data_IF_836971240526
#
_entry.id   IF_836971240526
#
_cell.length_a   1.000
_cell.length_b   1.000
_cell.length_c   1.000
_cell.angle_alpha   90.00
_cell.angle_beta   90.00
_cell.angle_gamma   90.00
#
_symmetry.space_group_name_H-M   'P 1'
#
loop_
_entity.id
_entity.type
_entity.pdbx_description
1 polymer ?
#
# COMPACT_ATOMS: atom_id res chain seq x y z
N UNK A 1 27.04 -31.37 29.12
CA UNK A 1 25.67 -30.69 28.34
C UNK A 1 26.01 -29.53 28.52
N UNK A 2 26.48 -28.44 29.37
CA UNK A 2 26.48 -27.22 29.46
C UNK A 2 28.05 -26.58 28.22
N UNK A 3 28.94 -27.19 28.19
CA UNK A 3 30.17 -26.75 26.70
C UNK A 3 29.74 -27.18 25.56
N UNK A 4 28.81 -28.10 25.48
CA UNK A 4 28.06 -28.20 24.26
C UNK A 4 27.51 -27.03 23.67
N UNK A 5 26.01 -26.75 24.66
CA UNK A 5 25.05 -25.96 24.81
C UNK A 5 26.45 -24.16 24.30
N UNK A 6 26.82 -23.83 25.03
CA UNK A 6 27.82 -23.30 25.25
C UNK A 6 28.46 -22.68 23.80
N UNK A 7 29.00 -24.37 23.33
CA UNK A 7 29.73 -23.95 21.55
C UNK A 7 28.61 -23.92 20.68
N UNK A 8 27.33 -24.42 20.91
CA UNK A 8 26.67 -23.72 19.99
C UNK A 8 26.25 -22.32 20.03
N UNK A 9 26.11 -22.11 20.92
CA UNK A 9 25.78 -20.46 21.10
C UNK A 9 26.78 -19.59 20.43
N UNK A 10 27.90 -19.94 20.87
CA UNK A 10 29.18 -19.19 20.16
C UNK A 10 29.40 -19.73 18.62
N UNK A 11 29.05 -20.66 18.16
CA UNK A 11 28.86 -20.67 16.90
C UNK A 11 27.76 -19.59 15.61
N UNK A 12 26.35 -19.52 16.43
CA UNK A 12 25.63 -18.94 16.07
C UNK A 12 25.95 -17.74 16.13
N UNK A 13 26.74 -16.71 17.12
CA UNK A 13 27.25 -15.41 17.26
C UNK A 13 28.60 -15.48 16.59
N UNK A 14 29.51 -16.33 16.18
CA UNK A 14 30.37 -16.37 15.17
C UNK A 14 29.64 -15.97 13.77
N UNK A 15 28.61 -16.83 13.70
CA UNK A 15 27.68 -16.81 12.18
C UNK A 15 26.86 -15.21 11.73
N UNK A 16 26.34 -14.95 13.13
CA UNK A 16 26.07 -13.44 13.31
C UNK A 16 26.88 -12.12 12.57
N UNK A 17 28.21 -12.29 13.76
CA UNK A 17 29.11 -11.55 13.43
C UNK A 17 29.38 -11.16 12.25
N UNK A 18 30.00 -12.54 11.50
CA UNK A 18 30.37 -12.43 10.14
C UNK A 18 29.39 -11.81 9.07
N UNK A 19 27.65 -12.13 9.49
CA UNK A 19 26.98 -11.50 8.96
C UNK A 19 26.47 -10.44 8.69
N UNK A 20 26.76 -9.48 9.82
CA UNK A 20 26.75 -8.34 10.62
C UNK A 20 27.84 -7.15 9.34
N UNK A 21 28.78 -7.91 9.84
CA UNK A 21 30.43 -7.55 9.25
C UNK A 21 30.35 -7.53 7.19
N UNK A 22 29.45 -8.46 7.42
CA UNK A 22 29.55 -8.33 5.45
C UNK A 22 28.60 -7.43 4.86
N UNK A 23 27.49 -7.37 5.90
CA UNK A 23 26.26 -6.38 5.11
C UNK A 23 26.73 -5.13 5.20
N UNK A 24 27.37 -5.06 6.71
CA UNK A 24 28.24 -3.10 6.39
C UNK A 24 29.42 -3.19 5.28
N UNK A 25 29.93 -4.07 5.06
CA UNK A 25 31.13 -3.87 4.62
C UNK A 25 31.01 -3.88 2.85
N UNK A 26 29.41 -4.41 2.31
CA UNK A 26 29.32 -4.54 1.04
C UNK A 26 28.16 -3.22 0.80
N UNK A 27 29.08 -1.82 -0.09
CA UNK A 27 28.07 -0.94 -0.12
C UNK A 27 26.47 -1.22 -0.71
N UNK A 28 26.40 -1.89 -1.76
CA UNK A 28 25.59 -2.00 -2.25
C UNK A 28 24.41 -3.19 -1.54
N UNK A 29 24.75 -4.16 -0.83
CA UNK A 29 23.72 -4.75 0.72
C UNK A 29 23.73 -3.33 1.61
N UNK A 30 24.89 -2.97 2.07
CA UNK A 30 24.29 -2.03 2.58
C UNK A 30 23.16 -0.56 2.34
N UNK A 31 23.35 -0.50 1.25
CA UNK A 31 22.24 0.89 0.59
C UNK A 31 21.19 0.12 0.65
N UNK A 32 20.34 -1.12 0.17
CA UNK A 32 19.65 -1.93 0.07
C UNK A 32 18.91 -2.13 1.47
N UNK A 33 19.55 -2.76 2.22
CA UNK A 33 19.31 -3.20 3.30
C UNK A 33 19.06 -2.21 4.65
N UNK A 34 19.78 -1.11 4.79
CA UNK A 34 19.70 -0.20 5.43
C UNK A 34 19.40 1.40 5.39
N UNK A 35 19.73 1.60 4.03
CA UNK A 35 19.19 3.22 3.55
C UNK A 35 17.58 3.54 2.89
N UNK A 36 18.01 2.60 1.78
CA UNK A 36 16.74 2.52 0.90
C UNK A 36 15.47 2.26 1.90
N UNK A 37 15.07 1.01 2.91
CA UNK A 37 14.20 0.78 3.67
C UNK A 37 13.86 2.42 4.62
N UNK A 38 14.88 3.12 4.59
CA UNK A 38 14.86 4.11 5.61
C UNK A 38 14.47 5.50 5.03
N UNK A 39 14.27 5.36 3.44
CA UNK A 39 14.29 6.98 2.95
C UNK A 39 13.16 6.34 2.13
N UNK A 40 13.01 5.26 1.43
CA UNK A 40 11.96 4.83 0.11
C UNK A 40 10.58 5.19 1.33
N UNK A 41 10.53 4.98 2.46
CA UNK A 41 8.54 4.83 3.23
C UNK A 41 8.32 6.64 3.11
N UNK A 42 9.16 7.25 3.82
CA UNK A 42 9.45 8.66 3.62
C UNK A 42 8.70 9.64 2.37
N UNK A 43 9.46 9.16 1.07
CA UNK A 43 9.11 9.70 -0.22
C UNK A 43 8.04 9.07 -0.41
N UNK A 44 7.54 7.69 -0.38
CA UNK A 44 6.18 7.57 -0.33
C UNK A 44 4.92 8.12 0.18
N UNK A 45 5.03 8.02 1.66
CA UNK A 45 4.36 9.18 2.67
C UNK A 45 4.21 10.33 2.29
N UNK A 46 5.28 10.88 1.95
CA UNK A 46 5.21 12.76 1.55
C UNK A 46 4.02 12.57 0.83
N UNK A 47 4.88 11.75 -0.78
CA UNK A 47 3.54 12.04 -2.02
C UNK A 47 1.91 11.73 -1.69
N UNK A 48 1.48 10.82 -0.69
CA UNK A 48 0.33 10.61 -0.54
C UNK A 48 0.02 11.64 0.67
N UNK A 49 0.43 12.49 1.11
CA UNK A 49 0.41 12.94 2.60
C UNK A 49 -0.78 13.53 2.34
N UNK A 50 -1.38 14.03 1.08
CA UNK A 50 -2.42 15.08 0.88
C UNK A 50 -3.89 14.47 0.76
N UNK A 51 -3.48 12.95 0.69
CA UNK A 51 -4.52 12.03 0.83
C UNK A 51 -6.27 12.16 -0.08
N UNK A 52 -5.94 13.66 0.22
CA UNK A 52 -7.22 13.80 -0.65
C UNK A 52 -7.36 15.10 -1.79
N UNK A 53 -7.37 14.48 -3.19
CA UNK A 53 -7.56 15.73 -4.34
C UNK A 53 -8.15 16.93 -4.17
N UNK A 54 -8.03 18.04 -4.02
CA UNK A 54 -8.87 19.07 -4.08
C UNK A 54 -8.22 20.24 -5.38
N UNK A 55 -9.50 20.79 -4.80
CA UNK A 55 -9.54 22.07 -6.11
C UNK A 55 -9.22 20.94 -7.74
N UNK A 56 -9.97 20.25 -7.90
CA UNK A 56 -9.81 20.12 -9.26
C UNK A 56 -9.91 20.87 -10.41
N UNK A 57 -9.49 21.56 -11.53
CA UNK A 57 -9.77 22.13 -12.09
C UNK A 57 -10.70 21.51 -13.18
N UNK A 58 -12.04 22.32 -13.02
CA UNK A 58 -13.29 22.16 -14.46
C UNK A 58 -13.25 23.21 -14.83
N UNK A 59 -14.16 23.41 -16.16
CA UNK A 59 -14.68 23.84 -17.17
C UNK A 59 -16.70 24.12 -16.78
N UNK A 60 -16.77 25.34 -16.81
CA UNK A 60 -18.00 25.54 -17.06
C UNK A 60 -18.55 26.27 -18.16
N UNK A 61 -19.78 25.67 -18.39
CA UNK A 61 -20.29 25.99 -20.07
C UNK A 61 -21.73 26.51 -19.56
N UNK A 62 -22.09 27.81 -19.00
CA UNK A 62 -23.09 27.59 -19.03
C UNK A 62 -24.11 28.54 -20.05
N UNK A 63 -25.07 28.00 -20.52
CA UNK A 63 -25.95 28.46 -21.67
C UNK A 63 -27.18 28.91 -21.58
N UNK A 64 -27.81 28.92 -19.96
CA UNK A 64 -28.50 29.29 -19.60
C UNK A 64 -28.68 30.64 -19.26
N UNK A 65 -27.36 31.26 -18.51
CA UNK A 65 -27.22 32.85 -17.70
C UNK A 65 -28.20 33.06 -17.24
N UNK A 66 -28.67 32.03 -16.39
CA UNK A 66 -29.91 32.16 -15.27
C UNK A 66 -29.13 32.40 -13.75
N UNK A 67 -30.42 32.76 -13.00
CA UNK A 67 -29.85 33.49 -11.58
C UNK A 67 -29.80 31.61 -10.82
N UNK A 68 -30.34 30.69 -11.38
CA UNK A 68 -30.16 29.56 -10.83
C UNK A 68 -28.67 28.90 -11.11
N UNK A 69 -28.46 28.80 -12.54
CA UNK A 69 -27.15 28.51 -12.94
C UNK A 69 -25.64 28.99 -12.61
N UNK A 70 -25.94 30.50 -12.05
CA UNK A 70 -25.27 30.97 -11.70
C UNK A 70 -24.74 30.63 -10.40
N UNK A 71 -26.00 30.25 -9.64
CA UNK A 71 -25.78 29.85 -8.64
C UNK A 71 -25.72 28.37 -8.35
N UNK A 72 -25.98 27.32 -8.89
CA UNK A 72 -24.86 26.17 -9.08
C UNK A 72 -23.35 26.06 -9.11
N UNK A 73 -23.28 27.35 -10.02
CA UNK A 73 -21.95 27.48 -10.04
C UNK A 73 -21.11 28.11 -8.97
N UNK A 74 -21.57 29.14 -8.43
CA UNK A 74 -20.98 29.77 -6.95
C UNK A 74 -21.04 28.27 -6.11
N UNK A 75 -22.02 27.99 -5.69
CA UNK A 75 -21.98 26.70 -4.84
C UNK A 75 -21.19 25.41 -5.47
N UNK A 76 -20.87 25.03 -6.55
CA UNK A 76 -20.19 24.31 -6.98
C UNK A 76 -18.49 24.79 -6.86
N UNK A 77 -18.29 25.91 -6.94
CA UNK A 77 -16.87 26.59 -6.91
C UNK A 77 -16.44 26.90 -5.25
N UNK A 78 -17.31 26.95 -4.48
CA UNK A 78 -16.84 26.88 -3.20
C UNK A 78 -17.06 25.87 -2.35
N UNK A 79 -17.10 24.59 -3.26
CA UNK A 79 -16.68 23.00 -2.75
C UNK A 79 -15.19 22.95 -2.79
N UNK A 80 -14.82 22.60 -1.70
CA UNK A 80 -13.35 22.48 -1.51
C UNK A 80 -12.89 21.58 -2.43
N UNK A 81 -13.64 20.26 -3.10
CA UNK A 81 -12.83 19.58 -4.02
C UNK A 81 -13.04 19.99 -5.42
N UNK A 82 -13.25 21.03 -6.13
CA UNK A 82 -13.75 21.25 -6.84
C UNK A 82 -13.35 22.82 -7.63
N UNK A 83 -12.54 23.51 -8.38
CA UNK A 83 -12.06 24.77 -8.68
C UNK A 83 -12.64 24.84 -10.31
N UNK A 84 -13.73 25.87 -10.73
CA UNK A 84 -13.99 26.44 -11.55
C UNK A 84 -12.72 27.33 -12.30
N UNK A 85 -11.87 26.61 -12.90
CA UNK A 85 -11.13 27.25 -13.80
C UNK A 85 -11.25 27.94 -14.72
N UNK A 86 -11.76 27.33 -15.88
CA UNK A 86 -12.48 27.81 -16.83
C UNK A 86 -14.12 28.38 -17.09
N UNK A 87 -14.49 29.54 -17.74
CA UNK A 87 -15.40 29.33 -18.22
C UNK A 87 -15.51 29.68 -20.06
N UNK A 88 -16.35 28.41 -20.48
CA UNK A 88 -15.99 28.64 -21.87
C UNK A 88 -17.93 28.90 -22.28
N UNK A 89 -17.60 29.12 -23.97
CA UNK A 89 -19.04 29.33 -24.59
C UNK A 89 -19.14 28.50 -25.42
N UNK A 90 -18.36 26.92 -25.32
CA UNK A 90 -19.32 25.87 -25.88
C UNK A 90 -18.50 24.63 -25.86
N UNK A 91 -19.10 23.27 -26.09
CA UNK A 91 -19.12 22.40 -25.14
C UNK A 91 -17.28 21.79 -26.05
N UNK A 92 -17.52 22.22 -27.35
CA UNK A 92 -16.13 21.91 -27.95
C UNK A 92 -15.01 22.77 -27.66
N UNK A 93 -14.94 24.18 -26.85
CA UNK A 93 -13.91 24.60 -26.65
C UNK A 93 -13.70 24.17 -24.98
N UNK A 94 -14.27 23.63 -23.67
CA UNK A 94 -14.26 23.23 -22.75
C UNK A 94 -13.43 21.75 -23.41
N UNK A 95 -14.08 21.12 -24.10
CA UNK A 95 -13.31 19.79 -24.64
C UNK A 95 -11.85 20.06 -24.92
N UNK A 96 -11.22 20.66 -25.74
CA UNK A 96 -9.94 21.13 -26.01
C UNK A 96 -9.26 21.39 -25.12
N UNK A 97 -9.44 22.17 -23.65
CA UNK A 97 -9.37 22.28 -22.25
C UNK A 97 -8.82 20.80 -21.78
N UNK A 98 -9.81 19.93 -22.43
CA UNK A 98 -9.92 18.78 -21.51
C UNK A 98 -8.72 18.00 -22.00
N UNK A 99 -8.60 18.09 -23.56
CA UNK A 99 -7.51 17.43 -24.29
C UNK A 99 -6.26 17.63 -24.24
N UNK A 100 -6.28 18.68 -23.73
CA UNK A 100 -4.94 19.76 -23.05
C UNK A 100 -4.65 19.51 -21.90
N UNK A 101 -5.42 18.58 -20.77
CA UNK A 101 -4.75 18.61 -19.34
C UNK A 101 -5.29 19.47 -18.70
N UNK A 102 -5.58 20.72 -19.34
CA UNK A 102 -5.82 22.17 -18.79
C UNK A 102 -6.84 21.53 -17.41
N UNK A 103 -8.11 20.90 -17.94
CA UNK A 103 -9.16 21.31 -16.58
C UNK A 103 -9.42 19.31 -16.63
N UNK A 104 -9.61 18.51 -15.83
CA UNK A 104 -10.30 17.60 -15.83
C UNK A 104 -11.37 17.17 -16.17
N UNK A 105 -12.51 17.93 -15.84
CA UNK A 105 -13.81 17.96 -16.44
C UNK A 105 -14.78 19.12 -17.19
N UNK A 106 -15.84 18.80 -16.98
CA UNK A 106 -16.78 20.16 -17.84
C UNK A 106 -17.87 19.57 -16.85
N UNK A 107 -18.26 20.99 -16.51
CA UNK A 107 -20.40 20.77 -16.22
C UNK A 107 -20.99 22.16 -17.33
N UNK A 108 -21.91 21.45 -17.89
CA UNK A 108 -23.14 21.57 -18.85
C UNK A 108 -23.95 22.43 -18.01
N UNK A 109 -24.27 23.49 -18.30
CA UNK A 109 -25.85 24.11 -18.00
C UNK A 109 -26.65 24.12 -19.34
N UNK A 110 -27.72 23.70 -19.45
CA UNK A 110 -28.40 24.05 -20.67
C UNK A 110 -29.40 24.92 -20.21
N UNK A 111 -29.63 25.60 -21.49
CA UNK A 111 -30.44 26.96 -21.92
C UNK A 111 -31.42 26.88 -21.46
N UNK A 112 -32.59 26.10 -21.17
CA UNK A 112 -33.26 25.50 -20.66
C UNK A 112 -33.91 25.13 -19.07
N UNK A 113 -32.59 25.65 -18.38
CA UNK A 113 -32.53 25.15 -17.23
C UNK A 113 -33.75 25.59 -16.47
N UNK A 114 -33.51 27.17 -16.41
CA UNK A 114 -34.27 27.82 -15.56
C UNK A 114 -35.66 28.06 -15.98
N UNK A 115 -36.04 27.55 -17.23
CA UNK A 115 -37.49 27.45 -17.56
C UNK A 115 -38.05 26.74 -17.04
N UNK A 116 -37.40 25.21 -17.29
CA UNK A 116 -37.70 23.88 -16.59
C UNK A 116 -37.90 24.33 -14.74
N UNK A 117 -37.19 24.16 -14.48
CA UNK A 117 -37.03 24.57 -12.80
C UNK A 117 -38.32 25.00 -12.80
N UNK A 118 -38.45 26.36 -13.28
CA UNK A 118 -39.77 27.52 -13.15
C UNK A 118 -41.26 26.81 -13.01
N UNK A 119 -40.94 25.85 -14.39
CA UNK A 119 -42.09 24.96 -14.63
C UNK A 119 -42.74 23.49 -13.75
N UNK A 120 -41.84 23.70 -12.98
CA UNK A 120 -41.93 22.51 -12.00
C UNK A 120 -41.43 20.89 -12.82
N UNK A 121 -40.51 21.23 -13.78
CA UNK A 121 -40.30 20.09 -14.56
C UNK A 121 -38.52 19.77 -14.01
N UNK A 122 -38.00 18.48 -14.32
CA UNK A 122 -36.84 18.21 -14.26
C UNK A 122 -35.82 18.83 -15.54
N UNK A 123 -35.08 19.54 -14.73
CA UNK A 123 -34.24 19.66 -16.00
C UNK A 123 -32.41 19.04 -15.47
N UNK A 124 -31.46 18.75 -16.13
CA UNK A 124 -30.49 18.30 -16.14
C UNK A 124 -29.35 18.96 -16.43
N UNK A 125 -28.57 18.73 -15.40
CA UNK A 125 -26.88 19.17 -15.26
C UNK A 125 -25.66 18.28 -16.05
N UNK A 126 -25.49 18.32 -17.13
CA UNK A 126 -24.78 17.52 -17.49
C UNK A 126 -22.99 17.79 -17.36
N UNK A 127 -22.60 16.39 -16.29
CA UNK A 127 -20.94 16.11 -16.17
C UNK A 127 -20.23 15.76 -16.44
N UNK A 128 -19.06 15.75 -17.45
CA UNK A 128 -18.40 15.33 -18.12
C UNK A 128 -17.06 15.23 -17.47
N UNK A 129 -16.55 14.20 -17.51
CA UNK A 129 -15.19 13.55 -16.43
C UNK A 129 -14.58 13.03 -17.19
N UNK A 130 -13.18 13.34 -17.04
CA UNK A 130 -11.71 12.41 -17.70
C UNK A 130 -12.00 11.15 -16.55
N UNK A 131 -12.21 9.98 -16.60
CA UNK A 131 -12.09 8.35 -15.80
C UNK A 131 -10.93 8.39 -15.62
N UNK A 132 -10.29 8.66 -16.57
CA UNK A 132 -8.66 8.10 -16.31
C UNK A 132 -7.72 8.20 -15.27
N UNK A 133 -8.36 9.42 -14.46
CA UNK A 133 -8.10 10.35 -13.22
C UNK A 133 -9.07 9.81 -12.43
N UNK A 134 -9.26 8.70 -11.81
CA UNK A 134 -9.95 7.83 -10.60
C UNK A 134 -10.91 9.20 -9.42
N UNK A 135 -9.49 9.41 -9.08
CA UNK A 135 -9.73 10.56 -8.06
C UNK A 135 -10.17 11.71 -8.33
N UNK A 136 -9.67 12.62 -9.46
CA UNK A 136 -10.62 13.81 -10.15
C UNK A 136 -11.43 13.66 -10.34
N UNK A 137 -12.07 11.93 -10.84
CA UNK A 137 -13.57 12.05 -11.48
C UNK A 137 -14.39 11.99 -10.34
N UNK A 138 -13.75 11.18 -9.09
CA UNK A 138 -14.96 11.20 -8.02
C UNK A 138 -14.78 12.42 -7.24
N UNK A 139 -13.85 13.33 -7.28
CA UNK A 139 -14.41 14.84 -6.69
C UNK A 139 -15.42 15.43 -7.25
N UNK A 140 -15.25 15.64 -9.09
CA UNK A 140 -16.08 16.37 -9.43
C UNK A 140 -17.19 15.54 -9.21
N UNK A 141 -17.70 14.64 -9.45
CA UNK A 141 -19.04 13.87 -8.87
C UNK A 141 -19.87 14.38 -7.56
N UNK A 142 -18.56 13.97 -7.05
CA UNK A 142 -19.57 14.13 -5.60
C UNK A 142 -19.61 16.10 -5.06
N UNK A 143 -18.94 17.02 -5.65
CA UNK A 143 -18.86 18.16 -5.57
C UNK A 143 -20.38 18.54 -6.63
N UNK A 144 -20.77 17.83 -7.85
CA UNK A 144 -21.63 17.87 -8.31
C UNK A 144 -23.32 17.62 -7.80
N UNK A 145 -23.44 16.49 -7.53
CA UNK A 145 -24.17 15.29 -6.48
C UNK A 145 -24.79 16.10 -5.10
N UNK A 146 -23.35 16.84 -4.12
CA UNK A 146 -23.61 17.28 -3.55
C UNK A 146 -24.58 19.08 -3.78
N UNK A 147 -24.18 19.16 -4.47
CA UNK A 147 -24.57 20.71 -4.86
C UNK A 147 -26.23 20.67 -5.85
N UNK A 148 -26.18 19.52 -6.40
CA UNK A 148 -27.50 19.15 -6.91
C UNK A 148 -28.25 19.19 -5.94
N UNK A 149 -28.22 17.85 -4.88
CA UNK A 149 -29.01 17.69 -4.00
C UNK A 149 -29.58 18.67 -3.56
N UNK A 150 -28.70 19.67 -2.75
CA UNK A 150 -28.62 20.79 -1.88
C UNK A 150 -29.58 22.07 -2.66
N UNK A 151 -29.74 22.37 -3.99
CA UNK A 151 -30.01 22.88 -4.68
C UNK A 151 -31.77 22.04 -4.94
N UNK A 152 -32.04 21.38 -5.14
CA UNK A 152 -33.21 20.39 -4.88
C UNK A 152 -33.71 20.68 -3.82
N UNK A 153 -33.16 20.06 -3.01
CA UNK A 153 -34.24 20.88 -1.22
C UNK A 153 -34.40 22.02 -1.40
N UNK A 154 -33.78 22.75 -1.33
CA UNK A 154 -34.31 24.20 -1.62
C UNK A 154 -35.71 24.68 -2.47
N UNK A 155 -35.23 24.06 -3.73
CA UNK A 155 -36.67 24.40 -4.51
C UNK A 155 -37.74 23.84 -4.18
N UNK A 156 -37.70 22.10 -3.31
CA UNK A 156 -38.71 21.65 -3.06
C UNK A 156 -38.84 22.23 -1.92
N UNK A 157 -38.86 23.31 -0.91
CA UNK A 157 -39.24 24.19 0.34
C UNK A 157 -39.46 25.07 -0.32
N UNK A 158 -39.26 25.75 -1.14
CA UNK A 158 -39.73 27.07 -1.58
C UNK A 158 -40.96 26.60 -2.28
N UNK A 159 -41.33 25.31 -3.14
CA UNK A 159 -42.50 25.14 -3.89
C UNK A 159 -43.76 24.27 -2.64
N UNK A 160 -42.85 24.07 -1.64
CA UNK A 160 -44.18 23.31 -0.64
C UNK A 160 -43.41 23.58 0.90
N UNK A 161 -43.62 24.89 1.63
CA UNK A 161 -43.10 25.46 2.47
C UNK A 161 -43.90 24.74 3.44
N UNK A 162 -42.99 23.84 4.81
CA UNK A 162 -43.83 23.38 5.76
C UNK A 162 -43.78 24.97 6.95
N UNK A 163 -44.83 24.23 8.19
CA UNK A 163 -44.79 25.32 8.92
C UNK A 163 -43.63 24.99 9.79
N UNK A 164 -42.64 24.05 9.95
CA UNK A 164 -41.61 24.21 10.63
C UNK A 164 -40.65 23.18 10.07
N UNK A 165 -38.97 24.02 10.35
CA UNK A 165 -37.86 23.34 9.92
C UNK A 165 -38.01 21.69 9.54
N UNK A 166 -38.76 20.90 10.99
CA UNK A 166 -38.71 19.62 10.70
C UNK A 166 -39.31 19.50 9.50
N UNK A 167 -40.93 19.62 9.27
CA UNK A 167 -41.35 19.33 8.10
C UNK A 167 -41.14 19.44 7.08
N UNK A 168 -40.07 20.82 6.49
CA UNK A 168 -39.05 20.66 5.62
C UNK A 168 -37.75 19.94 5.31
N UNK A 169 -37.72 19.60 6.93
CA UNK A 169 -36.46 18.43 6.26
C UNK A 169 -37.15 16.77 6.14
N UNK A 170 -38.42 16.12 6.14
CA UNK A 170 -39.53 14.97 6.19
C UNK A 170 -39.63 15.04 4.16
N UNK A 171 -39.96 16.91 4.12
CA UNK A 171 -40.43 16.79 2.50
C UNK A 171 -39.13 16.69 1.81
N UNK A 172 -38.16 17.69 2.03
CA UNK A 172 -36.60 17.20 1.49
C UNK A 172 -36.08 15.70 1.14
N UNK A 173 -35.84 15.42 3.13
CA UNK A 173 -35.15 13.93 2.50
C UNK A 173 -36.20 12.72 3.39
N UNK A 174 -37.37 12.64 2.98
CA UNK A 174 -38.13 11.61 3.68
C UNK A 174 -37.28 10.28 4.36
N UNK A 175 -36.83 9.87 3.25
CA UNK A 175 -35.62 8.33 3.98
C UNK A 175 -34.32 9.23 4.05
N UNK A 176 -33.96 9.57 5.20
CA UNK A 176 -32.87 10.06 5.85
C UNK A 176 -31.45 8.40 5.84
N UNK A 177 -30.71 8.48 4.97
CA UNK A 177 -29.41 7.56 5.64
C UNK A 177 -28.27 8.75 6.27
N UNK A 178 -27.49 7.93 7.08
CA UNK A 178 -26.35 8.30 7.53
C UNK A 178 -25.39 7.38 7.61
N UNK A 179 -23.90 8.41 7.19
CA UNK A 179 -23.03 8.22 5.79
C UNK A 179 -22.26 7.90 7.41
N UNK A 180 -22.04 6.52 7.79
CA UNK A 180 -20.39 6.10 9.06
C UNK A 180 -19.79 5.89 8.36
N UNK A 181 -18.62 6.72 8.23
CA UNK A 181 -17.56 6.04 7.74
C UNK A 181 -16.81 5.10 8.62
N UNK A 182 -16.37 3.69 8.54
CA UNK A 182 -15.81 2.76 8.87
C UNK A 182 -13.94 2.76 8.42
N UNK A 183 -13.46 2.47 9.55
CA UNK A 183 -12.27 2.43 9.17
C UNK A 183 -11.34 3.68 8.77
N UNK A 184 -11.38 3.84 7.28
CA UNK A 184 -10.59 4.79 6.80
C UNK A 184 -11.41 6.13 6.54
N UNK A 185 -11.63 6.79 7.83
CA UNK A 185 -12.86 8.16 7.93
C UNK A 185 -12.75 9.47 7.39
N UNK A 186 -11.45 9.41 7.11
CA UNK A 186 -11.05 10.65 5.64
C UNK A 186 -10.83 10.38 4.46
N UNK A 187 -11.34 9.25 3.83
CA UNK A 187 -11.49 8.36 3.10
C UNK A 187 -10.28 8.71 2.09
N UNK A 188 -9.34 8.79 2.44
CA UNK A 188 -7.97 8.82 1.93
C UNK A 188 -7.33 8.10 1.46
N UNK A 189 -6.24 8.28 0.81
CA UNK A 189 -6.20 7.10 -0.92
C UNK A 189 -4.52 6.92 0.11
N UNK A 190 -4.41 7.55 0.82
CA UNK A 190 -2.59 7.45 1.50
C UNK A 190 -3.43 6.38 2.50
N UNK A 191 -4.05 6.73 3.54
CA UNK A 191 -3.97 5.19 4.14
C UNK A 191 -5.19 3.85 3.90
N UNK A 192 -5.39 3.86 2.20
CA UNK A 192 -5.97 3.04 2.28
C UNK A 192 -4.49 2.24 1.46
N UNK A 193 -3.64 2.94 0.25
CA UNK A 193 -2.42 2.41 -0.43
C UNK A 193 -0.97 1.70 0.64
N UNK A 194 -0.92 2.75 1.36
CA UNK A 194 0.11 2.97 1.80
C UNK A 194 0.53 1.53 3.02
N UNK A 195 -0.57 1.24 3.86
CA UNK A 195 -0.10 -0.56 4.50
C UNK A 195 0.25 -1.47 3.68
N UNK A 196 -0.25 -1.39 2.42
CA UNK A 196 0.35 -2.69 1.82
C UNK A 196 1.72 -2.21 1.23
N UNK A 197 1.88 -1.25 0.92
CA UNK A 197 2.87 -0.64 0.35
C UNK A 197 4.54 -0.57 1.12
N UNK A 198 3.99 0.04 2.25
CA UNK A 198 4.93 -0.76 3.69
C UNK A 198 5.79 -1.97 3.73
N UNK A 199 4.56 -2.73 4.11
CA UNK A 199 5.02 -4.24 4.21
C UNK A 199 5.79 -4.54 2.87
N UNK A 200 5.46 -4.56 1.83
CA UNK A 200 5.76 -4.65 0.35
C UNK A 200 7.17 -3.77 0.05
N UNK A 201 7.52 -3.11 0.49
CA UNK A 201 9.13 -2.62 1.05
C UNK A 201 9.48 -3.43 1.63
N UNK A 202 9.42 -3.67 3.06
CA UNK A 202 10.03 -4.64 3.74
C UNK A 202 10.45 -5.65 3.11
N UNK A 203 9.73 -6.65 2.37
CA UNK A 203 10.14 -7.69 1.74
C UNK A 203 11.13 -7.53 0.78
N UNK A 204 10.39 -6.20 -0.02
CA UNK A 204 11.60 -6.11 -1.26
C UNK A 204 12.60 -5.56 -1.25
N UNK A 205 13.05 -4.79 -0.16
CA UNK A 205 14.42 -4.18 -0.17
C UNK A 205 15.36 -6.01 0.86
N UNK A 206 14.47 -6.64 1.98
CA UNK A 206 15.18 -7.93 2.26
C UNK A 206 15.34 -8.67 1.43
N UNK A 207 14.58 -8.75 0.14
CA UNK A 207 14.94 -9.98 -0.96
C UNK A 207 16.13 -9.11 -1.41
N UNK A 208 16.08 -8.16 -1.99
CA UNK A 208 16.99 -7.32 -2.42
C UNK A 208 18.40 -7.51 -1.88
N UNK A 209 18.69 -7.11 -0.88
CA UNK A 209 20.09 -6.75 -0.17
C UNK A 209 20.25 -8.39 0.15
N UNK A 210 19.58 -9.40 0.36
CA UNK A 210 20.00 -11.14 0.86
C UNK A 210 20.52 -11.25 -0.66
N UNK A 211 19.54 -11.20 -1.60
CA UNK A 211 19.83 -11.69 -3.29
C UNK A 211 21.45 -11.77 -3.31
N UNK A 212 21.93 -10.07 -3.56
CA UNK A 212 22.80 -9.47 -3.44
C UNK A 212 24.14 -9.94 -3.12
N UNK A 213 23.50 -10.24 -1.36
CA UNK A 213 24.73 -11.46 -0.42
C UNK A 213 24.94 -11.93 -0.69
N UNK A 214 24.05 -13.16 -1.27
CA UNK A 214 24.04 -14.75 -1.92
C UNK A 214 25.26 -14.79 -3.38
N UNK A 215 24.63 -13.18 -3.98
CA UNK A 215 24.85 -13.43 -5.42
C UNK A 215 26.58 -13.18 -5.28
N UNK A 216 26.93 -12.42 -4.65
CA UNK A 216 28.70 -11.88 -4.53
C UNK A 216 29.17 -13.56 -3.78
N UNK A 217 28.28 -13.89 -2.43
CA UNK A 217 29.15 -15.06 -2.23
C UNK A 217 29.82 -16.11 -3.51
N UNK A 218 28.92 -16.75 -4.18
CA UNK A 218 28.46 -17.49 -5.13
C UNK A 218 29.49 -16.89 -5.92
N UNK A 219 29.81 -15.68 -6.69
CA UNK A 219 30.79 -15.17 -8.00
C UNK A 219 32.31 -15.25 -7.10
N UNK A 220 31.86 -15.69 -5.74
CA UNK A 220 33.70 -15.67 -5.04
C UNK A 220 33.75 -16.86 -4.87
N UNK A 221 32.83 -17.70 -5.26
CA UNK A 221 32.76 -18.97 -5.25
C UNK A 221 32.81 -19.75 -3.12
N UNK A 222 32.66 -18.77 -2.72
CA UNK A 222 32.42 -19.40 -1.18
C UNK A 222 30.86 -19.01 -0.42
N UNK A 223 30.05 -19.55 -0.26
CA UNK A 223 28.84 -19.27 0.22
C UNK A 223 28.91 -19.36 2.01
N UNK A 224 29.99 -20.28 2.64
CA UNK A 224 30.56 -19.81 3.53
C UNK A 224 31.87 -18.84 3.92
N UNK A 225 31.66 -17.98 5.02
CA UNK A 225 33.38 -17.50 5.68
C UNK A 225 34.14 -18.28 6.06
N UNK A 226 35.20 -17.42 5.82
CA UNK A 226 36.47 -18.17 6.36
C UNK A 226 36.30 -18.15 7.84
N UNK A 227 35.44 -17.16 8.64
CA UNK A 227 35.47 -17.25 10.02
C UNK A 227 34.52 -18.57 10.43
N UNK A 228 33.35 -18.88 9.66
CA UNK A 228 32.52 -19.82 9.78
C UNK A 228 32.87 -21.58 9.31
N UNK A 229 34.24 -21.49 8.63
CA UNK A 229 34.98 -22.75 7.92
C UNK A 229 35.06 -23.82 9.23
N UNK A 230 34.94 -23.16 10.38
CA UNK A 230 35.38 -24.40 11.46
C UNK A 230 34.07 -24.87 11.97
N UNK A 231 32.68 -24.10 11.97
CA UNK A 231 31.47 -24.92 11.87
C UNK A 231 30.87 -25.76 11.13
N UNK A 232 31.87 -26.11 9.73
CA UNK A 232 31.43 -27.53 9.28
C UNK A 232 31.87 -28.48 9.60
N UNK A 233 32.35 -28.48 10.19
CA UNK A 233 33.40 -29.88 11.32
C UNK A 233 32.70 -30.14 12.10
N UNK A 234 31.30 -29.77 12.53
CA UNK A 234 30.54 -29.96 13.89
C UNK A 234 29.19 -30.64 13.57
N UNK A 235 28.30 -30.51 14.49
CA UNK A 235 27.07 -31.40 14.55
C UNK A 235 26.17 -30.22 14.08
N UNK A 236 25.48 -30.53 13.33
CA UNK A 236 24.32 -29.55 12.94
C UNK A 236 24.73 -27.95 12.13
N UNK A 237 26.15 -28.18 11.18
CA UNK A 237 26.75 -27.04 10.93
C UNK A 237 25.66 -26.19 10.38
N UNK A 238 24.75 -26.86 9.18
CA UNK A 238 23.98 -25.36 8.13
C UNK A 238 22.81 -25.39 9.53
N UNK A 239 22.17 -25.79 10.11
CA UNK A 239 21.83 -24.95 11.35
C UNK A 239 21.93 -24.42 12.00
N UNK A 240 23.49 -24.17 12.69
CA UNK A 240 24.05 -23.21 13.35
C UNK A 240 24.05 -21.93 12.24
N UNK A 241 24.70 -22.00 11.01
CA UNK A 241 24.78 -20.67 9.81
C UNK A 241 23.78 -20.16 9.56
N UNK A 242 22.84 -20.74 9.01
CA UNK A 242 21.57 -20.45 9.29
C UNK A 242 20.72 -19.43 10.29
N UNK A 243 20.47 -20.14 11.76
CA UNK A 243 20.26 -19.54 12.71
C UNK A 243 20.86 -18.59 12.95
N UNK A 244 22.31 -18.33 12.73
CA UNK A 244 22.98 -16.80 13.21
C UNK A 244 22.92 -15.99 11.77
N UNK A 245 22.67 -16.45 11.00
CA UNK A 245 22.39 -15.27 9.70
C UNK A 245 21.06 -14.64 10.20
N UNK A 246 20.02 -15.78 10.42
CA UNK A 246 18.89 -14.93 10.16
C UNK A 246 18.54 -14.04 11.93
N UNK A 247 19.08 -14.45 12.69
CA UNK A 247 19.16 -13.48 13.66
C UNK A 247 20.00 -12.23 13.65
N UNK A 248 20.63 -12.09 12.92
CA UNK A 248 21.33 -10.95 12.40
C UNK A 248 20.33 -9.83 11.37
N UNK A 249 19.76 -10.62 10.34
CA UNK A 249 18.81 -10.07 9.51
C UNK A 249 17.77 -9.81 10.09
N UNK A 250 16.89 -10.67 10.86
CA UNK A 250 15.86 -9.99 12.29
C UNK A 250 15.95 -9.16 12.90
N UNK A 251 17.05 -9.01 13.24
CA UNK A 251 17.37 -7.66 14.43
C UNK A 251 17.69 -6.60 13.41
N UNK A 252 18.36 -6.60 12.86
CA UNK A 252 18.34 -5.41 11.64
C UNK A 252 16.77 -5.05 11.32
N UNK A 253 16.07 -6.06 10.56
CA UNK A 253 14.73 -5.44 9.99
C UNK A 253 13.83 -5.58 10.80
N UNK A 254 14.11 -6.07 12.40
CA UNK A 254 13.45 -5.59 13.91
C UNK A 254 12.77 -4.39 14.02
N UNK A 255 14.12 -3.41 13.83
CA UNK A 255 14.49 -1.75 13.76
C UNK A 255 13.67 -1.48 12.27
N UNK A 256 13.82 -1.69 11.36
CA UNK A 256 13.40 -1.52 10.24
C UNK A 256 11.81 -1.23 10.47
N UNK A 257 11.70 -2.54 10.63
CA UNK A 257 9.86 -2.65 10.36
C UNK A 257 9.26 -1.83 11.72
N UNK A 258 9.91 -1.59 12.75
CA UNK A 258 9.39 -0.49 13.71
C UNK A 258 9.29 0.72 13.31
N UNK A 259 10.60 1.45 12.68
CA UNK A 259 10.21 2.48 11.79
C UNK A 259 9.29 3.05 10.77
N UNK A 260 9.34 1.86 9.92
CA UNK A 260 8.54 1.83 8.77
C UNK A 260 7.30 1.70 9.43
N UNK A 261 7.01 1.08 9.88
CA UNK A 261 5.12 0.50 10.40
C UNK A 261 4.69 1.32 11.75
N UNK A 262 5.40 2.22 12.33
CA UNK A 262 5.04 2.76 13.80
C UNK A 262 5.97 4.02 13.66
N UNK A 263 7.18 4.24 13.35
CA UNK A 263 7.45 6.00 13.47
C UNK A 263 6.85 6.93 12.23
N UNK A 264 6.88 6.48 10.57
CA UNK A 264 6.74 6.63 9.66
C UNK A 264 5.07 7.11 9.55
N UNK A 265 4.28 6.63 9.43
CA UNK A 265 2.55 6.76 9.89
C UNK A 265 2.49 7.88 11.14
N UNK A 266 2.94 8.05 12.09
CA UNK A 266 3.11 8.75 13.21
C UNK A 266 3.67 9.96 12.54
N UNK A 267 4.89 10.32 11.76
CA UNK A 267 5.27 11.44 11.54
C UNK A 267 4.56 12.06 10.44
N UNK A 268 4.02 11.73 9.77
CA UNK A 268 2.92 12.13 8.50
C UNK A 268 1.25 11.84 9.20
N UNK A 269 0.74 11.42 10.22
CA UNK A 269 -0.44 11.71 10.95
C UNK A 269 -1.68 10.91 10.19
N UNK A 270 -0.93 9.58 9.89
CA UNK A 270 -2.03 8.46 9.02
C UNK A 270 -2.55 8.10 10.07
N UNK A 271 -3.82 7.02 9.94
CA UNK A 271 -4.38 6.57 11.04
C UNK A 271 -4.06 5.27 11.27
N UNK A 272 -3.50 4.88 12.43
CA UNK A 272 -3.27 3.45 12.56
C UNK A 272 -4.36 3.21 14.04
N UNK A 273 -5.26 2.24 13.94
CA UNK A 273 -6.02 1.30 14.62
C UNK A 273 -5.23 0.02 15.40
N UNK A 274 -4.02 -0.30 14.99
CA UNK A 274 -3.44 -1.02 15.82
C UNK A 274 -3.06 -1.30 17.13
N UNK A 275 -2.91 -2.43 17.58
CA UNK A 275 -2.30 -2.78 19.04
C UNK A 275 -0.75 -3.20 18.69
N UNK A 276 -0.22 -2.47 19.74
CA UNK A 276 1.23 -2.41 19.79
C UNK A 276 1.69 -4.46 20.06
N UNK A 277 1.25 -4.86 20.55
CA UNK A 277 1.21 -6.58 21.21
C UNK A 277 0.90 -7.50 19.90
N UNK A 278 0.31 -7.09 19.33
CA UNK A 278 -0.57 -8.17 17.76
C UNK A 278 0.39 -7.54 16.76
N UNK A 279 0.73 -6.53 16.82
CA UNK A 279 2.03 -5.98 15.90
C UNK A 279 3.43 -6.80 16.16
N UNK A 280 3.31 -7.12 17.16
CA UNK A 280 5.14 -7.92 17.70
C UNK A 280 4.48 -9.45 16.81
N UNK A 281 3.52 -9.85 17.08
CA UNK A 281 3.24 -11.28 17.50
C UNK A 281 2.65 -11.39 16.01
N UNK A 282 2.41 -10.49 14.87
CA UNK A 282 2.14 -10.34 13.75
C UNK A 282 3.55 -10.82 12.67
N UNK A 283 4.57 -9.50 13.24
CA UNK A 283 5.63 -8.84 12.61
C UNK A 283 6.40 -9.95 12.93
N UNK A 284 6.81 -11.49 13.61
CA UNK A 284 7.59 -11.83 13.79
C UNK A 284 7.48 -13.00 12.97
N UNK A 285 6.54 -13.68 12.71
CA UNK A 285 6.29 -14.86 11.42
C UNK A 285 6.52 -13.90 10.06
N UNK A 286 6.03 -12.74 9.99
CA UNK A 286 6.20 -12.12 8.56
C UNK A 286 7.51 -11.98 8.17
N UNK A 287 8.52 -11.51 9.12
CA UNK A 287 9.46 -11.34 9.17
C UNK A 287 10.26 -12.47 8.54
N UNK A 288 10.70 -13.20 9.51
CA UNK A 288 10.69 -14.94 9.16
C UNK A 288 10.75 -15.72 8.12
N UNK A 289 9.16 -15.47 7.70
CA UNK A 289 9.15 -16.05 6.32
C UNK A 289 9.65 -15.13 5.46
N UNK A 290 9.68 -13.85 5.45
CA UNK A 290 10.30 -12.91 4.49
C UNK A 290 12.04 -13.30 4.64
N UNK A 291 12.82 -13.59 5.36
CA UNK A 291 13.79 -13.79 5.55
C UNK A 291 14.36 -15.32 4.90
N UNK A 292 13.58 -16.35 5.19
CA UNK A 292 14.19 -17.87 4.93
C UNK A 292 13.51 -17.47 3.47
N UNK A 293 12.33 -16.93 2.77
CA UNK A 293 12.03 -16.94 1.01
C UNK A 293 13.73 -16.11 0.97
N UNK A 294 13.86 -15.07 1.58
CA UNK A 294 14.83 -14.25 0.23
C UNK A 294 16.50 -15.11 0.65
N UNK A 295 17.05 -15.91 1.46
CA UNK A 295 17.43 -16.86 1.46
C UNK A 295 17.70 -17.69 0.64
N UNK A 296 16.11 -17.86 0.74
CA UNK A 296 16.10 -18.93 -1.08
C UNK A 296 16.61 -18.95 -1.79
N UNK A 297 15.49 -17.88 -2.52
CA UNK A 297 15.51 -16.92 -3.32
C UNK A 297 17.19 -16.82 -3.74
N UNK A 298 17.89 -15.82 -2.93
CA UNK A 298 19.06 -15.54 -3.15
C UNK A 298 20.26 -16.70 -3.39
N UNK A 299 19.60 -18.10 -2.78
CA UNK A 299 20.52 -19.09 -2.97
C UNK A 299 20.42 -19.81 -4.56
N UNK A 300 18.96 -18.92 -4.97
CA UNK A 300 19.03 -19.87 -6.68
C UNK A 300 19.28 -19.10 -7.83
N UNK A 301 19.44 -17.63 -7.32
CA UNK A 301 19.80 -16.82 -8.59
C UNK A 301 21.01 -16.95 -8.89
N UNK A 302 21.72 -17.23 -9.88
CA UNK A 302 23.06 -17.23 -10.84
C UNK A 302 24.09 -16.19 -10.52
N UNK A 303 23.71 -14.78 -10.65
CA UNK A 303 24.58 -14.13 -10.81
C UNK A 303 24.00 -12.15 -9.77
N UNK A 304 24.78 -11.88 -9.23
CA UNK A 304 24.32 -10.44 -8.17
C UNK A 304 23.85 -9.68 -9.31
N UNK A 305 23.42 -9.48 -10.22
CA UNK A 305 22.69 -8.50 -10.96
C UNK A 305 21.47 -8.48 -11.10
N UNK A 306 20.97 -10.34 -11.38
CA UNK A 306 19.54 -10.61 -11.70
C UNK A 306 18.74 -10.52 -10.60
N UNK A 307 19.19 -10.24 -9.61
CA UNK A 307 18.19 -9.88 -7.99
C UNK A 307 17.53 -9.07 -8.47
N UNK A 308 18.13 -7.83 -9.13
CA UNK A 308 17.49 -6.66 -9.38
C UNK A 308 16.34 -6.85 -10.55
N UNK A 309 16.62 -7.59 -11.18
CA UNK A 309 15.63 -7.83 -12.01
C UNK A 309 14.28 -8.64 -11.61
N UNK A 310 14.70 -9.85 -10.55
CA UNK A 310 13.55 -10.61 -10.10
C UNK A 310 12.61 -9.67 -9.55
N UNK A 311 13.24 -8.59 -7.86
CA UNK A 311 12.86 -7.50 -7.49
C UNK A 311 12.00 -6.90 -8.26
N UNK A 312 12.19 -6.07 -9.52
CA UNK A 312 11.64 -5.06 -10.24
C UNK A 312 10.49 -5.63 -10.65
N UNK A 313 10.43 -6.87 -11.38
CA UNK A 313 9.51 -7.47 -11.89
C UNK A 313 8.28 -8.41 -11.13
N UNK A 314 8.70 -8.94 -9.64
CA UNK A 314 7.80 -8.94 -8.79
C UNK A 314 7.21 -7.87 -7.91
N UNK A 315 7.76 -6.59 -8.03
CA UNK A 315 6.99 -5.55 -7.02
C UNK A 315 6.07 -4.95 -7.23
N UNK A 316 5.81 -5.01 -8.62
CA UNK A 316 4.48 -4.19 -9.27
C UNK A 316 3.50 -4.82 -9.03
N UNK A 317 3.69 -6.36 -9.33
CA UNK A 317 3.02 -7.72 -9.50
C UNK A 317 2.24 -8.20 -8.65
N UNK A 318 3.10 -8.15 -7.22
CA UNK A 318 2.89 -8.59 -5.72
C UNK A 318 1.68 -7.33 -5.28
N UNK A 319 2.45 -6.75 -5.17
CA UNK A 319 1.10 -4.94 -5.04
C UNK A 319 -0.25 -5.21 -5.47
N UNK A 320 -0.07 -5.85 -6.61
CA UNK A 320 -1.78 -5.78 -7.09
C UNK A 320 -2.33 -7.30 -6.85
N UNK A 321 -1.37 -8.22 -6.85
CA UNK A 321 -1.90 -9.64 -6.15
C UNK A 321 -1.78 -9.62 -4.86
N UNK A 322 -1.85 -8.80 -4.19
CA UNK A 322 -1.75 -8.36 -2.18
C UNK A 322 -3.31 -8.40 -2.08
N UNK A 323 -3.85 -8.13 -3.11
CA UNK A 323 -5.49 -7.69 -2.70
C UNK A 323 -6.15 -6.02 -2.38
N UNK A 324 -5.16 -5.22 -2.72
CA UNK A 324 -5.02 -3.63 -1.75
C UNK A 324 -5.38 -3.12 -2.76
N UNK A 325 -5.41 -3.34 -4.35
CA UNK A 325 -4.93 -2.51 -5.80
C UNK A 325 -6.51 -2.99 -5.65
N UNK A 326 -6.88 -3.86 -6.11
CA UNK A 326 -7.58 -5.05 -6.80
C UNK A 326 -8.16 -6.34 -5.85
N UNK A 327 -9.70 -5.95 -5.56
CA UNK A 327 -10.65 -7.11 -4.58
C UNK A 327 -9.66 -8.83 -4.77
N UNK A 328 -9.17 -9.45 -3.76
CA UNK A 328 -9.02 -10.58 -3.81
C UNK A 328 -10.26 -12.07 -4.63
N UNK A 329 -11.64 -11.51 -4.59
CA UNK A 329 -12.55 -12.22 -5.09
C UNK A 329 -12.19 -11.86 -6.56
N UNK A 330 -11.90 -11.18 -7.28
CA UNK A 330 -11.93 -11.00 -8.20
C UNK A 330 -10.81 -11.17 -9.42
N UNK A 331 -9.56 -12.06 -8.50
CA UNK A 331 -8.04 -12.10 -8.80
C UNK A 331 -8.43 -13.91 -9.26
N UNK A 332 -8.09 -14.05 -10.51
CA UNK A 332 -8.37 -15.36 -11.07
C UNK A 332 -7.59 -16.18 -10.28
N UNK A 333 -8.00 -17.46 -10.01
CA UNK A 333 -7.75 -18.54 -8.92
C UNK A 333 -6.28 -19.20 -9.19
N UNK A 334 -5.84 -19.50 -10.01
CA UNK A 334 -4.50 -19.36 -10.85
C UNK A 334 -3.39 -18.31 -9.97
N UNK A 335 -3.89 -16.92 -10.59
CA UNK A 335 -2.93 -16.02 -9.54
C UNK A 335 -3.11 -15.66 -8.41
N UNK A 336 -3.86 -16.15 -7.95
CA UNK A 336 -4.38 -16.17 -6.13
C UNK A 336 -3.42 -17.31 -5.70
N UNK A 337 -3.20 -18.38 -6.63
CA UNK A 337 -2.47 -19.75 -5.54
C UNK A 337 -1.36 -19.31 -6.18
N UNK A 338 -0.64 -18.47 -6.77
CA UNK A 338 0.85 -17.85 -7.11
C UNK A 338 1.06 -17.01 -6.42
N UNK A 339 0.23 -16.42 -5.72
CA UNK A 339 0.44 -14.78 -4.89
C UNK A 339 0.86 -15.98 -3.61
N UNK A 340 0.06 -17.02 -3.19
CA UNK A 340 0.37 -17.99 -2.10
C UNK A 340 1.77 -18.08 -1.95
N UNK A 341 2.75 -17.96 -2.71
CA UNK A 341 3.79 -18.15 -2.39
C UNK A 341 4.75 -17.43 -1.98
N UNK A 342 4.21 -16.06 -1.61
CA UNK A 342 5.20 -14.96 -1.33
C UNK A 342 4.52 -14.31 -0.14
N UNK A 343 5.27 -14.28 0.96
CA UNK A 343 5.29 -13.82 2.45
C UNK A 343 4.57 -12.30 2.20
N UNK A 344 4.61 -11.33 1.38
CA UNK A 344 4.11 -9.90 1.45
C UNK A 344 2.72 -10.61 1.21
N UNK A 345 1.83 -11.45 0.41
CA UNK A 345 0.58 -11.27 0.34
C UNK A 345 -0.15 -11.66 1.82
N UNK A 346 0.09 -12.59 2.29
CA UNK A 346 -0.48 -12.77 3.80
C UNK A 346 -0.23 -11.82 4.55
N UNK A 347 1.12 -11.17 4.30
CA UNK A 347 1.94 -10.11 5.73
C UNK A 347 0.87 -8.24 4.79
N UNK A 348 0.74 -8.03 3.84
CA UNK A 348 -0.12 -7.14 3.55
C UNK A 348 -1.74 -7.34 3.90
N UNK A 349 -2.50 -8.54 3.53
CA UNK A 349 -3.53 -8.45 4.39
C UNK A 349 -4.03 -8.68 5.56
N UNK A 350 -2.77 -9.43 6.49
CA UNK A 350 -3.05 -8.85 7.81
C UNK A 350 -2.60 -7.95 8.54
N UNK A 351 -1.46 -6.83 7.91
CA UNK A 351 -1.45 -5.50 8.36
C UNK A 351 -2.43 -4.70 8.11
N UNK A 352 -3.15 -4.86 6.64
CA UNK A 352 -4.36 -4.20 6.24
C UNK A 352 -5.63 -4.26 7.81
N UNK A 353 -5.23 -5.48 7.72
CA UNK A 353 -6.69 -5.84 8.93
C UNK A 353 -6.32 -5.23 10.13
N UNK A 354 -5.21 -5.45 10.55
CA UNK A 354 -4.33 -4.53 11.82
C UNK A 354 -4.84 -3.12 11.78
N UNK A 355 -3.83 -2.51 11.00
CA UNK A 355 -3.43 -1.79 11.05
C UNK A 355 -5.11 -0.25 10.83
N UNK A 356 -5.78 -0.93 9.50
CA UNK A 356 -7.02 0.31 9.09
C UNK A 356 -7.83 -0.50 10.18
N UNK A 357 -8.26 -1.55 9.96
CA UNK A 357 -9.77 -1.87 10.41
C UNK A 357 -9.38 -2.57 12.33
N UNK A 358 -8.34 -1.91 13.04
CA UNK A 358 -8.44 -2.16 14.23
C UNK A 358 -8.87 -3.78 14.72
N UNK A 359 -8.75 -4.94 13.83
CA UNK A 359 -8.49 -6.30 14.04
C UNK A 359 -7.63 -6.64 15.10
N UNK A 360 -7.79 -7.59 15.85
CA UNK A 360 -7.11 -8.55 17.32
C UNK A 360 -6.16 -9.88 15.93
N UNK A 361 -5.36 -10.38 16.85
CA UNK A 361 -4.45 -10.74 16.88
C UNK A 361 -5.33 -12.34 16.55
N UNK A 362 -6.82 -12.84 17.12
CA UNK A 362 -7.86 -13.87 16.95
C UNK A 362 -8.38 -13.50 15.37
N UNK A 363 -8.53 -12.65 14.95
CA UNK A 363 -9.16 -12.44 13.84
C UNK A 363 -8.27 -12.53 12.55
N UNK A 364 -7.18 -12.58 12.33
CA UNK A 364 -6.00 -12.75 11.80
C UNK A 364 -5.10 -14.24 11.59
N UNK A 365 -5.73 -14.78 12.27
CA UNK A 365 -5.33 -16.28 13.00
C UNK A 365 -4.76 -17.11 11.44
N UNK A 366 -5.69 -16.91 10.11
CA UNK A 366 -5.34 -17.63 8.95
C UNK A 366 -4.14 -17.13 8.42
N UNK A 367 -3.70 -16.12 8.18
CA UNK A 367 -2.64 -15.48 7.79
C UNK A 367 -1.67 -15.24 8.13
N UNK A 368 -1.61 -15.19 9.83
CA UNK A 368 -0.64 -15.83 11.04
C UNK A 368 -0.08 -17.27 10.42
N UNK A 369 -0.95 -18.16 10.41
CA UNK A 369 -0.26 -19.84 10.06
C UNK A 369 -0.05 -19.49 8.78
N UNK A 370 -0.54 -19.20 7.56
CA UNK A 370 -0.01 -19.27 6.69
C UNK A 370 1.48 -18.61 6.93
N UNK A 371 1.74 -17.46 7.07
CA UNK A 371 3.10 -16.80 7.10
C UNK A 371 4.13 -17.85 8.17
N UNK A 372 3.26 -18.65 9.33
CA UNK A 372 4.20 -19.95 10.05
C UNK A 372 4.72 -21.09 8.76
N UNK A 373 3.39 -21.30 8.01
CA UNK A 373 3.86 -22.63 7.28
C UNK A 373 5.39 -21.87 6.08
N UNK A 374 4.40 -20.79 5.34
CA UNK A 374 5.52 -20.30 4.71
C UNK A 374 7.13 -20.09 5.34
N UNK A 375 7.02 -20.21 6.34
CA UNK A 375 8.90 -19.64 7.19
C UNK A 375 9.24 -21.20 7.07
N UNK A 376 8.28 -21.91 7.60
CA UNK A 376 9.17 -23.76 7.81
C UNK A 376 9.16 -24.21 6.19
N UNK A 377 8.77 -23.87 4.99
CA UNK A 377 8.82 -24.14 4.26
C UNK A 377 10.37 -24.11 3.41
N UNK A 378 10.32 -22.20 3.48
CA UNK A 378 11.47 -21.67 3.00
C UNK A 378 12.67 -21.82 4.23
N UNK A 379 12.72 -22.07 5.26
CA UNK A 379 13.61 -22.79 5.99
C UNK A 379 14.17 -23.72 6.02
N UNK A 380 13.41 -25.20 5.60
CA UNK A 380 13.94 -26.33 5.06
C UNK A 380 14.50 -25.64 3.75
N UNK A 381 13.69 -25.13 2.71
CA UNK A 381 14.67 -25.13 1.17
C UNK A 381 15.87 -24.62 1.56
N UNK A 382 16.07 -23.27 2.41
CA UNK A 382 17.39 -22.57 2.96
C UNK A 382 18.28 -23.88 3.21
N UNK A 383 17.85 -24.60 3.94
CA UNK A 383 18.76 -25.74 4.94
C UNK A 383 19.14 -26.83 3.39
N UNK A 384 18.26 -26.85 2.92
CA UNK A 384 18.44 -28.02 1.87
C UNK A 384 19.36 -27.47 0.30
N UNK A 385 19.47 -26.36 0.35
CA UNK A 385 20.01 -25.63 -0.68
C UNK A 385 21.61 -25.33 -0.11
N UNK A 386 21.39 -24.27 1.21
CA UNK A 386 22.60 -24.47 1.37
C UNK A 386 23.36 -25.71 1.97
N UNK A 387 22.85 -26.72 2.33
CA UNK A 387 23.76 -28.16 2.56
C UNK A 387 24.06 -28.43 0.78
N UNK A 388 23.71 -28.53 -0.43
CA UNK A 388 23.98 -29.22 -1.82
C UNK A 388 24.84 -28.00 -1.96
N UNK A 389 24.84 -26.79 -1.93
CA UNK A 389 25.79 -26.29 -1.92
C UNK A 389 27.24 -26.33 -1.73
N UNK A 390 27.18 -26.44 0.22
CA UNK A 390 28.62 -27.10 0.30
C UNK A 390 29.38 -28.35 0.30
N UNK A 391 28.15 -29.37 0.25
CA UNK A 391 28.67 -30.56 -0.37
C UNK A 391 29.08 -30.92 -1.80
N UNK A 392 28.64 -29.74 -2.85
CA UNK A 392 29.31 -29.87 -3.93
C UNK A 392 30.71 -29.18 -3.98
N UNK A 393 31.43 -28.17 -2.71
CA UNK A 393 32.17 -27.51 -2.90
C UNK A 393 33.37 -27.98 -1.60
N UNK A 394 32.73 -28.63 -0.50
CA UNK A 394 33.61 -29.06 0.91
C UNK A 394 33.52 -30.96 0.64
N UNK A 395 33.15 -30.94 -0.05
CA UNK A 395 32.97 -33.09 0.36
C UNK A 395 33.03 -33.18 -1.34
#
# INVERSE_FOLDING_TARGET
MFDKIKQFLSDIFCSFYSEARTIVRDEGVALFMLIVPLFYPILYSWIYNNEVVREVPVAVVDASHSAQSREFVRRYDASPDVKVAYFCNSIEEARRLVAKQEVNGIVYLPEDLSKRLNRMESATVSVYCDMSLMLAYKAILTAATSVSSLMNANLQVALAPGYTDHENSITTQPLNYEEVAMFNSTGGYGNFILPGVLMLIIQQTLLLGTGLLYGSRRERGFFITTSTLPILKRRLPMLRIITGRTLCMLLIYAAVTAYVLLAIPKMFHFVQLLHPADLVLFVLPYLLACIFFAMTIGMLIPQREDVMLVVVFTSVGLLFLSGVSWPQSNIPSFWRAFACLFPSTFGIQGFVKLNTMGALISDIVYECRMLWIQALVYFLLALWLLHRACKKKYY
#
